data_IF_044707246639
#
_entry.id   IF_044707246639
#
_cell.length_a   1.000
_cell.length_b   1.000
_cell.length_c   1.000
_cell.angle_alpha   90.00
_cell.angle_beta   90.00
_cell.angle_gamma   90.00
#
_symmetry.space_group_name_H-M   'P 1'
#
loop_
_entity.id
_entity.type
_entity.pdbx_description
1 polymer ?
#
# COMPACT_ATOMS: atom_id res chain seq x y z
N UNK A 1 -21.46 24.32 18.51
CA UNK A 1 -21.99 22.48 19.17
C UNK A 1 -21.47 22.29 19.68
N UNK A 2 -20.11 22.60 19.75
CA UNK A 2 -19.23 21.28 20.88
C UNK A 2 -19.55 21.21 22.41
N UNK A 3 -20.07 22.61 22.40
CA UNK A 3 -20.35 22.65 24.41
C UNK A 3 -21.36 22.07 24.86
N UNK A 4 -22.92 21.66 24.18
CA UNK A 4 -23.94 21.39 24.45
C UNK A 4 -23.87 19.52 24.68
N UNK A 5 -23.05 18.91 23.83
CA UNK A 5 -22.59 17.76 23.53
C UNK A 5 -22.10 17.31 24.68
N UNK A 6 -20.64 18.19 25.54
CA UNK A 6 -19.96 17.78 26.81
C UNK A 6 -20.88 18.27 27.89
N UNK A 7 -21.79 19.07 28.26
CA UNK A 7 -22.59 18.79 29.49
C UNK A 7 -23.83 18.41 29.32
N UNK A 8 -24.19 17.18 28.35
CA UNK A 8 -25.29 16.04 28.27
C UNK A 8 -24.42 15.24 28.67
N UNK A 9 -22.89 14.49 28.18
CA UNK A 9 -21.95 13.58 28.50
C UNK A 9 -21.85 13.56 29.80
N UNK A 10 -21.89 15.07 30.19
CA UNK A 10 -21.37 15.27 32.09
C UNK A 10 -23.31 14.87 32.87
N UNK A 11 -24.16 15.37 32.23
CA UNK A 11 -25.34 14.70 32.57
C UNK A 11 -25.37 13.19 32.56
N UNK A 12 -25.40 12.48 31.92
CA UNK A 12 -25.50 11.22 31.49
C UNK A 12 -24.15 10.59 32.25
N UNK A 13 -23.34 10.70 32.89
CA UNK A 13 -22.15 10.22 33.65
C UNK A 13 -22.65 10.47 35.35
N UNK A 14 -23.05 11.38 35.33
CA UNK A 14 -23.69 11.80 36.83
C UNK A 14 -25.21 10.82 37.07
N UNK A 15 -25.75 10.58 36.09
CA UNK A 15 -27.11 9.81 35.86
C UNK A 15 -26.55 8.04 36.54
N UNK A 16 -25.60 7.81 35.66
CA UNK A 16 -24.78 6.31 35.82
C UNK A 16 -24.24 6.55 37.42
N UNK A 17 -23.63 7.40 37.55
CA UNK A 17 -23.36 7.10 39.39
C UNK A 17 -24.29 7.36 40.10
N UNK A 18 -25.31 7.73 40.16
CA UNK A 18 -26.60 7.78 41.00
C UNK A 18 -27.00 6.61 41.47
N UNK A 19 -27.11 6.04 40.29
CA UNK A 19 -28.05 4.22 40.18
C UNK A 19 -27.25 3.44 41.26
N UNK A 20 -25.75 3.43 41.12
CA UNK A 20 -24.83 2.57 42.02
C UNK A 20 -25.43 2.46 43.34
N UNK A 21 -26.12 3.66 43.81
CA UNK A 21 -26.09 4.06 45.44
C UNK A 21 -27.43 3.23 46.19
N UNK A 22 -28.19 2.22 45.48
CA UNK A 22 -29.36 1.86 46.33
C UNK A 22 -29.30 -0.01 45.85
N UNK A 23 -28.41 -0.33 46.58
CA UNK A 23 -28.76 -1.92 47.03
C UNK A 23 -29.31 -1.77 47.73
N UNK A 24 -30.49 -1.98 48.21
CA UNK A 24 -31.11 -1.96 49.42
C UNK A 24 -30.67 -4.13 49.76
N UNK A 25 -30.52 -3.93 51.00
CA UNK A 25 -29.51 -4.95 51.52
C UNK A 25 -31.05 -5.99 51.48
N UNK A 26 -30.55 -6.66 50.64
CA UNK A 26 -31.96 -8.42 50.82
C UNK A 26 -31.71 -8.82 51.14
N UNK A 27 -32.16 -9.11 53.09
CA UNK A 27 -31.67 -9.96 53.70
C UNK A 27 -31.42 -11.37 53.15
N UNK A 28 -31.11 -11.96 53.85
CA UNK A 28 -30.64 -13.77 52.57
C UNK A 28 -31.67 -14.26 53.31
N UNK A 29 -32.34 -15.26 52.72
CA UNK A 29 -33.31 -16.39 53.18
C UNK A 29 -33.14 -17.01 54.06
N UNK A 30 -31.80 -17.08 54.15
CA UNK A 30 -31.36 -17.93 55.74
C UNK A 30 -31.55 -16.75 56.51
N UNK A 31 -31.23 -15.59 56.49
CA UNK A 31 -31.13 -14.68 57.74
C UNK A 31 -32.47 -14.53 57.93
N UNK A 32 -33.43 -14.33 56.91
CA UNK A 32 -34.64 -14.51 56.77
C UNK A 32 -35.60 -15.60 57.87
N UNK A 33 -34.97 -16.76 57.65
CA UNK A 33 -35.61 -18.15 58.20
C UNK A 33 -34.84 -18.59 59.49
N UNK A 34 -33.67 -17.36 60.17
CA UNK A 34 -32.98 -17.57 61.74
C UNK A 34 -33.95 -16.74 62.45
N UNK A 35 -34.51 -15.60 61.58
CA UNK A 35 -35.26 -14.41 62.40
C UNK A 35 -36.66 -15.05 62.13
N UNK A 36 -36.97 -15.54 61.82
CA UNK A 36 -38.31 -16.54 61.76
C UNK A 36 -38.31 -17.55 62.59
N UNK A 37 -37.66 -18.40 62.93
CA UNK A 37 -37.13 -19.50 63.93
C UNK A 37 -36.96 -19.02 64.97
N UNK A 38 -36.19 -17.62 65.28
CA UNK A 38 -36.12 -16.81 66.37
C UNK A 38 -37.01 -16.12 67.03
N UNK A 39 -38.13 -15.54 66.35
CA UNK A 39 -39.05 -14.61 66.85
C UNK A 39 -40.46 -15.46 66.73
N UNK A 40 -40.94 -16.24 66.19
CA UNK A 40 -42.29 -16.85 65.68
C UNK A 40 -42.50 -17.87 65.87
N UNK A 41 -41.54 -18.81 66.57
CA UNK A 41 -41.07 -20.02 67.60
C UNK A 41 -41.47 -20.00 69.00
N UNK A 42 -42.19 -20.76 69.56
CA UNK A 42 -42.86 -20.93 70.82
C UNK A 42 -41.76 -22.33 71.34
N UNK A 43 -41.24 -22.57 72.33
CA UNK A 43 -41.36 -23.80 73.02
C UNK A 43 -42.14 -24.30 73.90
N UNK A 44 -42.65 -25.87 73.89
CA UNK A 44 -43.46 -26.46 74.80
C UNK A 44 -43.14 -27.56 74.44
N UNK A 45 -42.63 -28.69 76.31
CA UNK A 45 -41.94 -29.32 76.41
C UNK A 45 -40.71 -29.22 74.93
N UNK A 46 -40.72 -30.62 74.40
CA UNK A 46 -39.89 -31.02 73.62
C UNK A 46 -40.08 -30.80 72.56
N UNK A 47 -41.43 -29.75 71.76
CA UNK A 47 -42.16 -29.27 70.59
C UNK A 47 -41.82 -27.59 70.50
N UNK A 48 -41.63 -27.43 69.32
CA UNK A 48 -41.61 -25.95 69.11
C UNK A 48 -42.98 -25.59 68.00
N UNK A 49 -43.70 -25.12 68.59
CA UNK A 49 -45.06 -24.27 68.25
C UNK A 49 -44.83 -23.20 66.95
N UNK A 50 -45.09 -23.09 66.01
CA UNK A 50 -45.39 -21.84 65.03
C UNK A 50 -46.55 -21.86 64.59
N UNK A 51 -46.86 -20.32 64.57
CA UNK A 51 -48.37 -19.98 64.27
C UNK A 51 -48.29 -20.50 63.04
N UNK A 52 -49.28 -20.83 62.61
CA UNK A 52 -49.77 -21.35 61.06
C UNK A 52 -49.42 -20.11 59.90
N UNK A 53 -50.13 -18.66 60.29
CA UNK A 53 -50.44 -17.53 59.31
C UNK A 53 -49.17 -18.03 58.92
N UNK A 54 -48.08 -17.13 60.08
CA UNK A 54 -46.53 -16.81 60.01
C UNK A 54 -45.96 -17.91 59.11
N UNK A 55 -45.82 -18.78 59.55
CA UNK A 55 -45.43 -20.10 58.55
C UNK A 55 -45.69 -20.31 57.09
N UNK A 56 -47.22 -20.36 56.93
CA UNK A 56 -47.64 -20.19 55.33
C UNK A 56 -47.26 -18.93 54.73
N UNK A 57 -46.85 -17.38 55.64
CA UNK A 57 -46.41 -16.02 54.96
C UNK A 57 -44.34 -16.41 54.51
N UNK A 58 -44.05 -17.54 55.40
CA UNK A 58 -42.51 -17.69 55.54
C UNK A 58 -42.71 -18.48 53.54
N UNK A 59 -43.15 -19.64 53.65
CA UNK A 59 -43.62 -20.16 52.31
C UNK A 59 -43.44 -19.20 51.54
N UNK A 60 -44.59 -18.45 51.37
CA UNK A 60 -44.90 -17.34 50.25
C UNK A 60 -43.55 -16.79 49.82
N UNK A 61 -42.93 -16.28 50.68
CA UNK A 61 -41.82 -15.67 50.28
C UNK A 61 -40.51 -16.44 49.72
N UNK A 62 -40.40 -18.27 50.44
CA UNK A 62 -39.32 -18.48 49.81
C UNK A 62 -39.91 -19.16 48.81
N UNK A 63 -41.07 -19.27 47.79
CA UNK A 63 -41.98 -19.66 46.63
C UNK A 63 -41.81 -18.24 45.60
N UNK A 64 -41.99 -17.10 45.95
CA UNK A 64 -41.71 -16.12 45.48
C UNK A 64 -40.14 -15.71 44.80
N UNK A 65 -39.17 -16.09 45.61
CA UNK A 65 -37.68 -15.93 46.02
C UNK A 65 -37.31 -17.11 44.65
N UNK A 66 -37.86 -18.49 44.91
CA UNK A 66 -37.36 -19.70 43.90
C UNK A 66 -37.72 -19.24 42.25
N UNK A 67 -39.12 -18.24 42.15
CA UNK A 67 -39.53 -18.16 40.81
C UNK A 67 -38.57 -16.80 40.58
N UNK A 68 -38.29 -16.07 41.21
CA UNK A 68 -37.63 -14.70 40.83
C UNK A 68 -36.24 -15.43 39.94
N UNK A 69 -35.76 -16.03 40.72
CA UNK A 69 -34.04 -16.92 40.51
C UNK A 69 -34.54 -17.56 39.59
N UNK A 70 -35.81 -18.66 39.03
CA UNK A 70 -36.05 -19.41 38.12
C UNK A 70 -36.01 -18.17 37.01
N UNK A 71 -36.93 -17.31 36.87
CA UNK A 71 -37.15 -16.07 36.06
C UNK A 71 -35.22 -15.79 35.69
N UNK A 72 -35.30 -15.62 36.68
CA UNK A 72 -33.51 -14.66 36.31
C UNK A 72 -32.46 -15.50 35.51
N UNK A 73 -32.55 -17.05 35.68
CA UNK A 73 -31.94 -18.01 34.97
C UNK A 73 -32.62 -18.24 33.86
N UNK A 74 -33.74 -18.25 33.40
CA UNK A 74 -34.39 -17.76 31.99
C UNK A 74 -33.79 -16.50 31.44
N UNK A 75 -33.91 -15.38 31.93
CA UNK A 75 -33.35 -14.19 31.52
C UNK A 75 -32.25 -14.67 30.61
N UNK A 76 -31.13 -15.01 31.83
CA UNK A 76 -29.69 -15.15 31.59
C UNK A 76 -29.52 -15.92 30.55
N UNK A 77 -30.23 -17.02 30.30
CA UNK A 77 -30.44 -18.20 29.03
C UNK A 77 -30.63 -17.50 27.74
N UNK A 78 -31.79 -16.64 27.92
CA UNK A 78 -32.23 -16.18 26.71
C UNK A 78 -31.05 -15.38 26.29
N UNK A 79 -30.51 -14.11 27.06
CA UNK A 79 -29.68 -13.50 27.03
C UNK A 79 -28.03 -14.06 26.07
N UNK A 80 -27.87 -15.01 26.85
CA UNK A 80 -26.58 -15.94 26.33
C UNK A 80 -27.04 -16.84 24.76
N UNK A 81 -28.08 -17.30 24.53
CA UNK A 81 -28.95 -17.63 23.65
C UNK A 81 -28.24 -16.36 22.00
N UNK A 82 -28.46 -15.01 22.79
CA UNK A 82 -28.78 -13.90 22.04
C UNK A 82 -27.60 -13.45 21.40
N UNK A 83 -26.35 -13.43 22.46
CA UNK A 83 -24.81 -13.41 22.85
C UNK A 83 -24.64 -14.52 21.34
N UNK A 84 -25.17 -15.75 21.79
CA UNK A 84 -23.95 -16.64 20.83
C UNK A 84 -24.68 -16.09 19.42
N UNK A 85 -25.77 -16.33 19.18
CA UNK A 85 -26.38 -15.49 17.68
C UNK A 85 -25.93 -13.99 16.97
N UNK A 86 -25.46 -13.19 18.01
CA UNK A 86 -24.70 -11.65 17.54
C UNK A 86 -23.29 -12.39 17.26
N UNK A 87 -22.42 -12.97 18.06
CA UNK A 87 -21.46 -13.96 18.04
C UNK A 87 -21.10 -14.03 16.72
N UNK A 88 -22.07 -15.34 15.87
CA UNK A 88 -22.04 -16.23 14.94
C UNK A 88 -22.43 -15.38 14.09
N UNK A 89 -23.24 -14.26 13.95
CA UNK A 89 -23.32 -13.54 13.32
C UNK A 89 -22.19 -12.14 12.67
N UNK A 90 -21.20 -11.77 13.88
CA UNK A 90 -20.50 -11.29 13.63
C UNK A 90 -19.19 -11.78 12.95
N UNK A 91 -18.85 -13.27 13.32
CA UNK A 91 -17.59 -13.97 12.62
C UNK A 91 -18.07 -14.62 11.48
N UNK A 92 -19.87 -14.60 10.77
CA UNK A 92 -19.97 -14.17 9.51
C UNK A 92 -19.55 -13.13 8.71
N UNK A 93 -19.95 -12.05 9.50
CA UNK A 93 -19.57 -11.03 8.62
C UNK A 93 -18.15 -10.40 8.67
N UNK A 94 -17.41 -11.17 9.57
CA UNK A 94 -15.65 -11.10 9.61
C UNK A 94 -15.13 -12.00 8.70
N UNK A 95 -15.14 -13.24 8.27
CA UNK A 95 -15.15 -13.82 7.15
C UNK A 95 -15.67 -13.25 5.79
N UNK A 96 -16.89 -12.94 5.61
CA UNK A 96 -16.96 -12.39 4.30
C UNK A 96 -16.44 -11.36 4.55
N UNK A 97 -16.18 -10.44 5.37
CA UNK A 97 -14.87 -9.23 5.35
C UNK A 97 -14.16 -9.71 4.82
N UNK A 98 -12.80 -10.64 5.44
CA UNK A 98 -11.89 -11.26 5.11
C UNK A 98 -11.43 -11.64 3.80
N UNK A 99 -12.62 -12.64 3.14
CA UNK A 99 -12.70 -13.28 1.72
C UNK A 99 -13.08 -11.87 0.96
N UNK A 100 -13.91 -11.22 1.03
CA UNK A 100 -13.50 -9.20 0.32
C UNK A 100 -12.67 -8.67 -0.09
N UNK A 101 -11.47 -8.50 1.02
CA UNK A 101 -10.72 -8.02 1.48
C UNK A 101 -9.48 -8.86 0.58
N UNK A 102 -9.44 -10.70 0.61
CA UNK A 102 -8.57 -11.24 -0.11
C UNK A 102 -8.74 -11.54 -1.41
N UNK A 103 -10.53 -10.93 -2.19
CA UNK A 103 -10.70 -10.82 -3.30
C UNK A 103 -10.02 -9.50 -3.61
N UNK A 104 -10.17 -8.60 -2.98
CA UNK A 104 -9.71 -6.98 -3.65
C UNK A 104 -8.45 -7.01 -3.60
N UNK A 105 -7.75 -7.75 -2.76
CA UNK A 105 -6.08 -7.50 -3.00
C UNK A 105 -5.40 -8.35 -4.38
N UNK A 106 -6.49 -9.46 -4.77
CA UNK A 106 -5.93 -10.54 -5.64
C UNK A 106 -6.23 -8.89 -7.55
N UNK A 107 -7.76 -8.65 -7.35
CA UNK A 107 -8.28 -7.80 -8.12
C UNK A 107 -7.03 -6.03 -7.90
N UNK A 108 -6.65 -5.69 -6.94
CA UNK A 108 -5.79 -4.33 -6.75
C UNK A 108 -4.45 -5.29 -7.01
N UNK A 109 -3.66 -6.34 -6.81
CA UNK A 109 -2.21 -6.73 -7.84
C UNK A 109 -2.60 -6.95 -8.77
N UNK A 110 -3.59 -6.84 -9.77
CA UNK A 110 -3.42 -7.08 -10.95
C UNK A 110 -3.45 -5.94 -11.38
N UNK A 111 -2.64 -5.07 -12.05
CA UNK A 111 -2.92 -3.66 -13.18
C UNK A 111 -3.07 -4.51 -14.72
N UNK A 112 -4.14 -4.12 -15.39
CA UNK A 112 -4.22 -4.78 -16.63
C UNK A 112 -3.30 -4.13 -17.77
N UNK A 113 -2.05 -4.36 -17.96
CA UNK A 113 -1.42 -3.86 -19.08
C UNK A 113 -1.30 -4.58 -20.28
N UNK A 114 -1.27 -3.80 -21.28
CA UNK A 114 -1.92 -4.62 -22.66
C UNK A 114 -2.68 -6.16 -22.89
N UNK A 115 -3.80 -5.76 -21.81
CA UNK A 115 -5.11 -7.28 -21.50
C UNK A 115 -4.64 -8.38 -20.77
N UNK A 116 -3.27 -8.01 -20.20
CA UNK A 116 -2.70 -9.41 -19.67
C UNK A 116 -2.76 -8.75 -17.79
N UNK A 117 -3.70 -9.14 -17.19
CA UNK A 117 -3.28 -9.04 -15.82
C UNK A 117 -1.83 -9.67 -15.32
N UNK A 118 -1.34 -8.52 -14.66
CA UNK A 118 0.07 -8.63 -14.12
C UNK A 118 0.13 -8.10 -12.61
N UNK A 119 0.52 -8.09 -11.57
CA UNK A 119 1.23 -7.93 -10.50
C UNK A 119 1.37 -6.87 -10.36
N UNK A 120 1.62 -5.83 -9.27
CA UNK A 120 1.92 -4.13 -9.23
C UNK A 120 3.55 -4.49 -9.31
N UNK A 121 4.07 -5.54 -8.66
CA UNK A 121 5.15 -5.63 -8.84
C UNK A 121 5.91 -5.82 -10.10
N UNK A 122 5.38 -6.68 -10.67
CA UNK A 122 6.07 -7.27 -12.21
C UNK A 122 5.50 -6.27 -13.28
N UNK A 123 4.50 -5.50 -12.68
CA UNK A 123 4.27 -3.80 -14.09
C UNK A 123 5.65 -2.89 -13.87
N UNK A 124 5.97 -2.92 -12.38
CA UNK A 124 7.27 -2.07 -12.05
C UNK A 124 8.21 -2.08 -12.47
N UNK A 125 8.90 -3.93 -12.14
CA UNK A 125 9.90 -4.22 -12.73
C UNK A 125 10.02 -4.11 -14.37
N UNK A 126 8.88 -4.47 -15.27
CA UNK A 126 8.94 -4.64 -16.46
C UNK A 126 8.65 -3.44 -17.11
N UNK A 127 8.66 -1.94 -16.45
CA UNK A 127 8.42 -0.88 -16.90
C UNK A 127 10.15 0.11 -16.75
N UNK A 128 10.53 -0.49 -15.95
CA UNK A 128 12.12 0.05 -15.42
C UNK A 128 12.85 -1.06 -16.74
N UNK A 129 12.70 -2.25 -16.77
CA UNK A 129 13.44 -3.42 -17.80
C UNK A 129 13.41 -2.00 -19.75
N UNK A 130 11.83 -1.82 -19.64
CA UNK A 130 11.99 -1.20 -20.77
C UNK A 130 12.80 -0.34 -20.73
N UNK A 131 12.58 0.95 -19.60
CA UNK A 131 13.08 2.09 -19.52
C UNK A 131 14.93 1.65 -19.85
N UNK A 132 15.54 1.13 -18.79
CA UNK A 132 17.24 0.43 -19.19
C UNK A 132 17.27 -0.08 -20.66
N UNK A 133 16.68 -0.58 -21.24
CA UNK A 133 16.15 -0.86 -22.52
C UNK A 133 16.63 0.24 -23.30
N UNK A 134 15.77 1.31 -22.92
CA UNK A 134 15.91 2.46 -24.07
C UNK A 134 16.98 3.03 -23.91
N UNK A 135 17.37 3.20 -22.45
CA UNK A 135 18.39 4.32 -22.20
C UNK A 135 19.86 3.24 -22.73
N UNK A 136 19.74 2.06 -22.73
CA UNK A 136 21.06 1.40 -23.69
C UNK A 136 20.78 2.14 -25.08
N UNK A 137 19.55 1.68 -25.66
CA UNK A 137 19.68 1.96 -27.01
C UNK A 137 20.12 3.41 -27.40
N UNK A 138 20.26 4.65 -26.56
CA UNK A 138 19.94 5.90 -26.84
C UNK A 138 21.40 6.03 -26.37
N UNK A 139 22.38 5.32 -25.56
CA UNK A 139 23.14 5.59 -25.40
C UNK A 139 24.42 5.10 -26.59
N UNK A 140 23.95 3.91 -26.93
CA UNK A 140 24.77 3.37 -27.99
C UNK A 140 24.88 3.91 -29.43
N UNK A 141 23.50 4.56 -29.56
CA UNK A 141 23.25 5.26 -30.77
C UNK A 141 24.19 6.99 -30.56
N UNK A 142 24.49 7.36 -29.42
CA UNK A 142 25.25 8.67 -28.76
C UNK A 142 26.52 8.10 -29.21
N UNK A 143 26.99 7.01 -28.36
CA UNK A 143 28.67 6.57 -28.81
C UNK A 143 28.77 6.17 -30.02
N UNK A 144 27.22 5.46 -31.26
CA UNK A 144 28.02 5.40 -32.48
C UNK A 144 28.05 7.26 -33.34
N UNK A 145 27.52 7.80 -33.09
CA UNK A 145 27.00 9.18 -33.18
C UNK A 145 28.43 9.77 -33.18
N UNK A 146 29.34 10.06 -32.03
CA UNK A 146 30.47 10.62 -31.84
C UNK A 146 31.69 9.61 -32.43
N UNK A 147 31.61 8.69 -32.31
CA UNK A 147 32.65 8.02 -33.42
C UNK A 147 32.66 8.17 -34.48
N UNK A 148 31.41 8.47 -35.53
CA UNK A 148 30.84 8.84 -36.63
C UNK A 148 31.05 10.15 -37.27
N UNK A 149 31.12 10.94 -36.40
CA UNK A 149 31.38 12.64 -36.48
C UNK A 149 33.24 12.68 -36.33
N UNK A 150 33.52 11.98 -35.60
CA UNK A 150 35.09 11.93 -35.66
C UNK A 150 35.42 11.53 -37.03
N UNK A 151 35.26 10.39 -37.43
CA UNK A 151 35.58 9.73 -38.96
C UNK A 151 35.35 10.56 -40.28
N UNK A 152 34.05 11.21 -39.97
CA UNK A 152 33.96 12.31 -41.16
C UNK A 152 34.71 13.35 -40.70
N UNK A 153 34.97 13.95 -39.90
CA UNK A 153 35.84 14.99 -39.90
C UNK A 153 37.12 14.84 -40.20
N UNK A 154 37.61 13.36 -39.79
CA UNK A 154 39.29 12.93 -40.34
C UNK A 154 39.35 12.90 -41.64
N UNK A 155 38.07 12.00 -42.18
CA UNK A 155 37.76 12.17 -43.93
C UNK A 155 37.76 13.55 -44.83
N UNK A 156 37.29 14.48 -44.05
CA UNK A 156 37.45 16.03 -44.89
C UNK A 156 38.33 16.12 -44.65
N UNK A 157 39.07 16.77 -43.56
CA UNK A 157 40.69 17.01 -43.84
C UNK A 157 41.49 16.12 -44.46
N UNK A 158 41.33 14.80 -44.86
CA UNK A 158 42.19 13.93 -45.59
C UNK A 158 42.42 14.48 -46.81
N UNK A 159 40.62 14.43 -47.54
CA UNK A 159 40.48 15.37 -48.58
C UNK A 159 40.61 16.33 -49.01
N UNK A 160 40.60 17.38 -48.33
CA UNK A 160 41.31 18.60 -48.52
C UNK A 160 42.58 18.89 -48.08
N UNK A 161 43.78 17.93 -47.70
CA UNK A 161 44.85 17.92 -47.93
C UNK A 161 45.28 17.19 -49.27
N UNK A 162 44.32 16.18 -49.65
CA UNK A 162 44.70 15.50 -50.52
C UNK A 162 44.27 16.42 -52.51
N UNK A 163 43.72 16.48 -51.96
CA UNK A 163 43.07 18.31 -52.92
C UNK A 163 44.03 19.39 -52.90
N UNK A 164 44.98 19.88 -52.12
CA UNK A 164 46.14 20.78 -51.92
C UNK A 164 47.46 20.18 -52.46
N UNK A 165 47.69 18.71 -51.77
CA UNK A 165 48.56 18.34 -52.62
C UNK A 165 48.69 18.07 -54.47
N UNK A 166 47.38 17.54 -54.80
CA UNK A 166 47.16 17.40 -56.05
C UNK A 166 47.54 18.73 -57.03
N UNK A 167 46.63 19.64 -56.33
CA UNK A 167 46.78 21.04 -57.10
C UNK A 167 48.17 21.69 -56.96
N UNK A 168 49.21 21.69 -55.84
CA UNK A 168 50.32 21.34 -55.74
C UNK A 168 51.13 20.67 -56.80
N UNK A 169 50.66 19.35 -57.05
CA UNK A 169 51.30 18.73 -58.18
C UNK A 169 51.28 19.13 -59.37
N UNK A 170 49.39 19.40 -59.65
CA UNK A 170 49.41 20.00 -61.34
C UNK A 170 49.82 21.81 -61.57
N UNK A 171 49.99 22.23 -60.51
CA UNK A 171 51.48 23.41 -61.00
C UNK A 171 52.74 23.22 -60.95
N UNK A 172 53.10 22.19 -60.36
CA UNK A 172 54.41 22.06 -60.49
C UNK A 172 54.42 20.90 -61.99
N UNK A 173 53.82 20.29 -62.40
CA UNK A 173 54.13 19.84 -63.49
C UNK A 173 53.82 21.07 -64.88
N UNK A 174 53.19 21.94 -64.62
CA UNK A 174 52.48 22.71 -65.76
C UNK A 174 53.87 23.93 -65.68
N UNK A 175 54.70 23.97 -64.31
CA UNK A 175 56.08 24.47 -64.78
C UNK A 175 57.11 24.06 -65.06
N UNK A 176 56.86 22.73 -64.90
CA UNK A 176 58.16 21.84 -65.66
C UNK A 176 58.02 21.85 -66.71
N UNK A 177 56.59 21.54 -67.73
CA UNK A 177 56.14 21.91 -68.95
C UNK A 177 56.42 23.14 -69.77
N UNK A 178 56.37 24.42 -69.00
CA UNK A 178 56.80 25.82 -69.15
C UNK A 178 58.29 25.77 -69.28
N UNK A 179 59.34 25.17 -68.29
CA UNK A 179 60.81 25.47 -68.19
C UNK A 179 60.93 24.23 -69.36
N UNK A 180 60.91 23.13 -69.54
CA UNK A 180 60.92 22.04 -71.04
C UNK A 180 60.82 22.97 -72.34
N UNK A 181 59.57 23.83 -72.39
CA UNK A 181 59.20 24.73 -73.71
C UNK A 181 60.17 25.59 -74.26
N UNK A 182 60.53 26.37 -73.17
CA UNK A 182 61.58 27.53 -72.96
C UNK A 182 62.64 27.02 -73.10
N UNK A 183 63.40 26.25 -72.57
CA UNK A 183 64.56 25.38 -73.11
C UNK A 183 64.30 25.10 -74.19
N UNK A 184 63.84 23.82 -74.97
CA UNK A 184 63.63 24.12 -76.39
C UNK A 184 63.53 24.77 -77.06
N UNK A 185 62.63 26.08 -76.73
CA UNK A 185 62.96 27.12 -77.91
C UNK A 185 64.32 27.73 -77.91
N UNK A 186 64.83 27.77 -76.65
CA UNK A 186 66.54 28.42 -76.34
C UNK A 186 67.06 27.43 -77.59
N UNK A 187 67.10 26.06 -77.40
CA UNK A 187 67.85 25.29 -78.04
C UNK A 187 67.72 25.29 -79.33
N UNK A 188 66.42 25.23 -80.32
CA UNK A 188 66.17 25.58 -81.18
C UNK A 188 66.50 27.03 -81.88
N UNK A 189 66.51 28.39 -81.29
CA UNK A 189 67.01 29.53 -81.36
C UNK A 189 68.67 29.54 -81.35
N UNK A 190 69.24 28.89 -80.60
CA UNK A 190 70.51 28.84 -80.55
C UNK A 190 71.71 28.18 -82.17
N UNK A 191 70.73 26.63 -82.11
CA UNK A 191 71.27 26.35 -83.39
C UNK A 191 70.97 26.77 -84.57
N UNK A 192 69.46 27.84 -84.51
CA UNK A 192 69.34 28.50 -85.85
C UNK A 192 70.21 29.66 -86.00
N UNK A 193 71.17 30.45 -84.73
CA UNK A 193 72.20 31.41 -85.05
C UNK A 193 73.17 30.57 -85.37
N UNK A 194 73.74 29.41 -84.97
CA UNK A 194 74.71 28.95 -86.00
C UNK A 194 74.88 28.11 -87.30
N UNK A 195 73.34 27.83 -87.66
CA UNK A 195 73.31 27.72 -88.78
C UNK A 195 73.38 29.09 -89.92
N UNK A 196 72.89 30.13 -89.27
CA UNK A 196 72.84 31.33 -90.05
C UNK A 196 74.69 31.68 -90.81
N UNK A 197 75.60 31.52 -89.37
CA UNK A 197 77.03 32.03 -89.11
C UNK A 197 77.87 30.66 -90.01
N UNK A 198 77.52 29.57 -90.42
CA UNK A 198 77.96 28.95 -91.56
C UNK A 198 77.31 28.97 -92.81
#
# INVERSE_FOLDING_TARGET
MQLSTFRKNILSLVLVLAVSGASQAQQNIQEQFDQFYATETSTWQEYKLVKMPKLKNFWKIVADTIKVKEGKIASARAEVKSLKGQLAAVNGQLEETQASLAASEELNDSIAFIGIEMSKSAYNTFVWLIILVLVVGIASLYLIYMRNNKITREARKLLAKVEEEYTAHQEKARENQTKLKRELQTALNTLQEHRIKI
#
